data_IF_800505340306
#
_entry.id   IF_800505340306
#
_cell.length_a   1.000
_cell.length_b   1.000
_cell.length_c   1.000
_cell.angle_alpha   90.00
_cell.angle_beta   90.00
_cell.angle_gamma   90.00
#
_symmetry.space_group_name_H-M   'P 1'
#
loop_
_entity.id
_entity.type
_entity.pdbx_description
1 polymer ?
#
# COMPACT_ATOMS: atom_id res chain seq x y z
N UNK A 1 25.73 -24.70 -13.55
CA UNK A 1 24.51 -23.71 -14.36
C UNK A 1 23.37 -23.70 -13.66
N UNK A 2 23.41 -21.95 -12.97
CA UNK A 2 22.29 -21.91 -12.44
C UNK A 2 21.24 -20.85 -13.43
N UNK A 3 19.84 -21.75 -13.03
CA UNK A 3 18.39 -21.30 -14.39
C UNK A 3 18.67 -19.92 -14.15
N UNK A 4 18.43 -19.36 -15.97
CA UNK A 4 17.96 -18.10 -16.26
C UNK A 4 17.32 -16.98 -15.01
N UNK A 5 17.70 -15.84 -15.44
CA UNK A 5 17.11 -15.01 -14.54
C UNK A 5 16.01 -14.41 -15.21
N UNK A 6 14.61 -13.97 -14.80
CA UNK A 6 13.63 -13.00 -15.82
C UNK A 6 12.54 -12.93 -15.12
N UNK A 7 11.57 -13.75 -14.66
CA UNK A 7 9.81 -13.50 -14.41
C UNK A 7 9.89 -13.16 -12.96
N UNK A 8 9.40 -11.62 -13.26
CA UNK A 8 9.09 -10.73 -12.12
C UNK A 8 7.47 -11.92 -11.75
N UNK A 9 6.98 -11.78 -10.45
CA UNK A 9 5.95 -12.25 -10.20
C UNK A 9 4.84 -11.58 -9.04
N UNK A 10 3.89 -11.87 -9.06
CA UNK A 10 2.99 -10.37 -8.50
C UNK A 10 2.61 -11.75 -6.91
N UNK A 11 2.39 -10.72 -6.07
CA UNK A 11 2.15 -11.41 -4.73
C UNK A 11 1.07 -10.00 -4.17
N UNK A 12 0.19 -10.54 -3.32
CA UNK A 12 -0.58 -9.73 -2.39
C UNK A 12 -1.05 -10.40 -1.07
N UNK A 13 -1.06 -8.81 -0.25
CA UNK A 13 -1.09 -8.68 1.00
C UNK A 13 -2.37 -8.41 1.19
N UNK A 14 -3.26 -8.70 2.21
CA UNK A 14 -4.85 -7.85 2.24
C UNK A 14 -4.40 -7.35 3.33
N UNK A 15 -4.12 -5.70 3.78
CA UNK A 15 -4.00 -5.55 5.21
C UNK A 15 -5.54 -4.69 5.51
N UNK A 16 -5.73 -4.30 6.56
CA UNK A 16 -7.04 -3.49 7.20
C UNK A 16 -6.64 -2.38 7.74
N UNK A 17 -7.43 -1.53 7.13
CA UNK A 17 -7.97 -0.22 7.98
C UNK A 17 -8.56 -0.58 9.10
N UNK A 18 -8.70 -0.07 10.15
CA UNK A 18 -10.08 0.24 11.41
C UNK A 18 -10.05 1.18 11.36
N UNK A 19 -11.64 1.74 11.52
CA UNK A 19 -12.03 3.07 12.40
C UNK A 19 -12.87 2.65 13.55
N UNK A 20 -12.81 3.61 14.87
CA UNK A 20 -14.12 3.44 15.81
C UNK A 20 -14.85 4.23 15.13
N UNK A 21 -15.91 3.42 15.00
CA UNK A 21 -17.12 4.47 14.71
C UNK A 21 -18.39 4.41 15.72
N UNK A 22 -19.37 5.23 15.39
CA UNK A 22 -20.80 5.51 16.17
C UNK A 22 -21.68 4.87 15.26
N UNK A 23 -22.12 3.94 15.56
CA UNK A 23 -23.46 3.00 14.73
C UNK A 23 -24.84 4.05 14.89
N UNK A 24 -25.47 4.37 13.83
CA UNK A 24 -26.02 5.57 13.43
C UNK A 24 -27.71 4.63 14.29
N UNK A 25 -27.63 3.92 14.11
CA UNK A 25 -28.72 3.09 15.26
C UNK A 25 -28.77 2.89 16.58
N UNK A 26 -27.94 2.81 17.48
CA UNK A 26 -28.03 2.39 18.17
C UNK A 26 -27.06 3.22 19.11
N UNK A 27 -26.39 4.23 18.48
CA UNK A 27 -25.37 4.82 19.64
C UNK A 27 -24.13 4.26 19.83
N UNK A 28 -23.98 2.85 19.72
CA UNK A 28 -22.47 2.60 20.24
C UNK A 28 -21.35 2.60 19.40
N UNK A 29 -20.38 2.49 19.98
CA UNK A 29 -18.97 2.63 19.46
C UNK A 29 -18.97 0.95 18.38
N UNK A 30 -18.75 0.79 17.45
CA UNK A 30 -18.88 0.22 16.67
C UNK A 30 -17.11 -0.14 16.21
N UNK A 31 -16.13 -1.40 16.34
CA UNK A 31 -14.99 -1.25 15.20
C UNK A 31 -15.47 -1.32 13.87
N UNK A 32 -14.91 -0.68 13.21
CA UNK A 32 -15.17 -1.07 11.56
C UNK A 32 -14.11 -1.11 10.89
N UNK A 33 -13.78 -2.20 10.52
CA UNK A 33 -12.64 -2.76 9.80
C UNK A 33 -12.99 -2.76 8.00
N UNK A 34 -12.12 -2.13 7.19
CA UNK A 34 -11.92 -2.35 5.61
C UNK A 34 -10.65 -2.85 4.98
N UNK A 35 -10.83 -3.84 4.33
CA UNK A 35 -10.14 -4.48 3.82
C UNK A 35 -9.26 -3.73 2.54
N UNK A 36 -8.10 -3.62 2.78
CA UNK A 36 -6.65 -3.25 1.72
C UNK A 36 -6.08 -3.83 1.27
N UNK A 37 -6.47 -4.33 -0.26
CA UNK A 37 -5.89 -5.38 -1.11
C UNK A 37 -4.20 -4.35 -1.06
N UNK A 38 -3.26 -5.23 -0.97
CA UNK A 38 -1.96 -4.34 -1.52
C UNK A 38 -0.54 -5.19 -2.43
N UNK A 39 -1.21 -5.11 -3.49
CA UNK A 39 -0.53 -5.63 -5.14
C UNK A 39 0.79 -5.71 -5.02
N UNK A 40 2.21 -6.50 -4.97
CA UNK A 40 3.07 -6.10 -5.32
C UNK A 40 3.68 -6.94 -6.29
N UNK A 41 5.03 -6.07 -6.92
CA UNK A 41 5.87 -6.78 -7.63
C UNK A 41 7.08 -7.22 -7.35
N UNK A 42 7.51 -8.80 -7.69
CA UNK A 42 8.70 -8.94 -6.92
C UNK A 42 9.31 -9.82 -7.89
N UNK A 43 10.78 -9.07 -8.48
CA UNK A 43 11.90 -9.11 -9.58
C UNK A 43 12.72 -9.53 -8.80
N UNK A 44 13.76 -10.63 -9.19
CA UNK A 44 14.64 -10.99 -8.68
C UNK A 44 16.05 -9.99 -8.34
N UNK A 45 16.32 -9.58 -7.52
CA UNK A 45 17.27 -8.54 -7.47
C UNK A 45 17.36 -7.28 -7.21
N UNK A 46 15.98 -6.84 -7.17
CA UNK A 46 14.81 -5.63 -7.11
C UNK A 46 14.27 -5.36 -5.62
N UNK A 47 13.92 -4.65 -5.04
CA UNK A 47 12.95 -4.70 -4.18
C UNK A 47 11.69 -4.80 -4.60
N UNK A 48 10.77 -5.10 -3.72
CA UNK A 48 9.47 -5.26 -3.86
C UNK A 48 8.97 -3.69 -4.36
N UNK A 49 8.05 -3.67 -4.98
CA UNK A 49 7.07 -2.56 -5.49
C UNK A 49 6.21 -2.64 -5.61
N UNK A 50 5.45 -1.64 -4.21
CA UNK A 50 3.47 -1.74 -4.37
C UNK A 50 3.22 -1.19 -5.77
N UNK A 51 2.42 -2.20 -6.56
CA UNK A 51 1.85 -1.89 -7.51
C UNK A 51 0.36 -0.97 -7.37
N UNK A 52 -0.40 -1.37 -6.42
CA UNK A 52 -1.73 -0.64 -5.57
C UNK A 52 -1.68 0.99 -5.35
N UNK A 53 -0.17 1.59 -5.36
CA UNK A 53 0.12 2.35 -5.03
C UNK A 53 0.47 3.55 -6.20
N UNK A 54 0.57 2.74 -7.12
CA UNK A 54 0.86 3.16 -8.59
C UNK A 54 0.24 2.92 -9.86
N UNK A 55 -0.95 2.07 -9.47
CA UNK A 55 -1.97 1.84 -10.61
C UNK A 55 -3.08 3.20 -10.36
N UNK A 56 -3.83 3.76 -10.68
CA UNK A 56 -4.97 5.04 -11.17
C UNK A 56 -6.26 3.80 -10.93
N UNK A 57 -6.81 3.15 -10.24
CA UNK A 57 -8.06 2.81 -10.29
C UNK A 57 -9.54 3.64 -10.46
N UNK A 58 -9.93 3.54 -11.85
CA UNK A 58 -11.21 4.30 -11.69
C UNK A 58 -12.28 3.50 -11.39
N UNK A 59 -12.59 4.35 -10.25
CA UNK A 59 -13.94 3.80 -9.33
C UNK A 59 -15.49 3.55 -9.93
N UNK A 60 -15.43 4.01 -11.31
CA UNK A 60 -16.66 3.65 -11.95
C UNK A 60 -16.92 2.91 -13.02
N UNK A 61 -15.55 2.48 -13.48
CA UNK A 61 -15.27 1.17 -14.38
C UNK A 61 -14.70 -0.41 -13.72
N UNK A 62 -14.17 0.49 -12.86
CA UNK A 62 -13.22 -0.90 -12.04
C UNK A 62 -11.88 -0.73 -12.90
N UNK A 63 -11.64 -0.35 -13.53
CA UNK A 63 -10.87 -0.72 -14.55
C UNK A 63 -9.36 0.15 -13.78
N UNK A 64 -8.27 -0.92 -13.88
CA UNK A 64 -6.86 -0.85 -13.48
C UNK A 64 -6.01 -0.24 -14.44
N UNK A 65 -5.53 1.30 -14.30
CA UNK A 65 -4.03 1.33 -15.11
C UNK A 65 -3.11 1.70 -14.69
N UNK A 66 -2.15 1.20 -14.95
CA UNK A 66 -0.71 0.19 -14.25
C UNK A 66 0.19 1.16 -15.35
N UNK A 67 0.98 1.93 -15.14
CA UNK A 67 2.05 2.87 -16.09
C UNK A 67 3.17 1.25 -16.20
N UNK A 68 3.63 1.33 -17.54
CA UNK A 68 4.56 0.73 -17.84
C UNK A 68 6.36 0.91 -17.71
N UNK A 69 6.28 1.90 -16.78
CA UNK A 69 7.30 2.25 -16.45
C UNK A 69 7.25 2.70 -14.77
N UNK A 70 6.90 1.65 -13.76
CA UNK A 70 7.08 2.17 -12.57
C UNK A 70 8.87 2.63 -12.30
N UNK A 71 8.64 3.74 -11.21
CA UNK A 71 9.74 4.38 -10.87
C UNK A 71 10.56 3.20 -10.02
N UNK A 72 11.40 2.80 -11.07
CA UNK A 72 13.06 1.85 -10.86
C UNK A 72 13.62 1.70 -9.14
N UNK A 73 13.45 3.34 -9.11
CA UNK A 73 13.52 3.59 -7.54
C UNK A 73 12.54 4.11 -6.66
N UNK A 74 12.01 3.72 -5.70
CA UNK A 74 11.60 4.32 -4.45
C UNK A 74 12.62 5.29 -3.82
N UNK A 75 11.71 6.80 -3.76
CA UNK A 75 13.29 7.40 -3.38
C UNK A 75 12.90 8.02 -1.81
N UNK A 76 13.32 7.07 -1.02
CA UNK A 76 12.92 7.22 -0.13
C UNK A 76 14.09 7.93 0.70
N UNK A 77 13.35 9.13 1.15
CA UNK A 77 13.95 10.33 2.48
C UNK A 77 14.88 9.87 3.37
N UNK A 78 16.54 9.94 3.02
CA UNK A 78 17.46 8.95 4.36
C UNK A 78 16.66 9.86 5.32
N UNK A 79 17.41 8.45 6.25
CA UNK A 79 16.38 8.84 7.44
C UNK A 79 16.99 9.97 8.58
N UNK A 80 18.07 10.89 8.05
CA UNK A 80 18.55 12.21 8.22
C UNK A 80 17.48 13.11 8.10
N UNK A 81 16.43 12.83 7.16
CA UNK A 81 16.11 13.89 6.37
C UNK A 81 14.26 13.47 6.99
N UNK A 82 14.12 12.33 7.79
CA UNK A 82 12.90 12.78 8.23
C UNK A 82 12.17 13.35 9.57
N UNK A 83 11.27 14.72 9.12
CA UNK A 83 10.75 15.93 9.67
C UNK A 83 10.17 14.63 10.87
N UNK A 84 10.56 14.66 11.80
CA UNK A 84 9.39 14.38 13.45
C UNK A 84 8.71 15.55 13.31
N UNK A 85 7.03 15.39 13.44
CA UNK A 85 6.25 15.77 14.50
C UNK A 85 6.08 15.63 16.14
N UNK A 86 6.12 16.70 16.62
CA UNK A 86 5.93 16.58 17.97
C UNK A 86 4.88 15.80 18.77
N UNK A 87 4.46 14.59 19.43
CA UNK A 87 2.78 14.10 19.75
C UNK A 87 2.25 14.91 20.61
N UNK A 88 1.75 16.09 19.88
CA UNK A 88 0.65 16.89 21.13
C UNK A 88 -0.20 16.02 21.77
N UNK A 89 0.25 14.96 22.93
CA UNK A 89 -1.14 14.27 23.59
C UNK A 89 -0.35 14.17 24.93
N UNK A 90 -0.25 15.14 25.41
CA UNK A 90 -0.15 15.71 26.83
C UNK A 90 -1.18 16.91 27.12
N UNK A 91 -2.47 16.65 27.79
CA UNK A 91 -3.10 17.42 28.41
C UNK A 91 -4.31 16.78 29.26
#
# INVERSE_FOLDING_TARGET
>A
MDPSPSHCRLAEIVQYTCSLERDKSTGKKQLLCTQLPRIFRLCPGKPAVELTRVANVNLVTGEVDVPETLPSQIKAKEWTSVIRYPTSDEE
#
